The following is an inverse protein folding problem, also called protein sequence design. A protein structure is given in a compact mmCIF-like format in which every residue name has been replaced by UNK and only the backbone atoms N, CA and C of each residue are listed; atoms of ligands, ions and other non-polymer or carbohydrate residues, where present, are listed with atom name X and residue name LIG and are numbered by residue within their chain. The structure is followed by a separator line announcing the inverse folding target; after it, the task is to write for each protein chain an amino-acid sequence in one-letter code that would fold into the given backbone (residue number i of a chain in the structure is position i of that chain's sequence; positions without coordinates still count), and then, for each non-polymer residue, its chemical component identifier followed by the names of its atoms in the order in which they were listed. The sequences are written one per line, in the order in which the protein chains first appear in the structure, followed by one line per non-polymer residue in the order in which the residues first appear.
data_IF_771209983813
#
_entry.id   IF_771209983813
#
_cell.length_a   1.000
_cell.length_b   1.000
_cell.length_c   1.000
_cell.angle_alpha   90.00
_cell.angle_beta   90.00
_cell.angle_gamma   90.00
#
_symmetry.space_group_name_H-M   'P 1'
#
loop_
_entity.id
_entity.type
_entity.pdbx_description
1 polymer ?
#
# COMPACT_ATOMS: atom_id res chain seq x y z
N UNK A 1 23.63 -15.20 -10.06
CA UNK A 1 24.75 -14.36 -11.08
C UNK A 1 26.33 -13.88 -11.12
N UNK A 2 26.88 -13.58 -10.10
CA UNK A 2 28.44 -12.97 -10.03
C UNK A 2 29.18 -14.43 -10.46
N UNK A 3 28.94 -15.38 -9.51
CA UNK A 3 29.80 -16.66 -10.29
C UNK A 3 29.43 -17.01 -11.95
N UNK A 4 28.42 -16.98 -12.47
CA UNK A 4 28.20 -16.69 -13.49
C UNK A 4 28.59 -16.75 -14.63
N UNK A 5 28.96 -14.81 -14.08
CA UNK A 5 29.60 -14.48 -15.10
C UNK A 5 31.10 -14.26 -15.05
N UNK A 6 31.57 -14.21 -13.57
CA UNK A 6 32.51 -14.73 -13.62
C UNK A 6 33.16 -15.91 -14.30
N UNK A 7 32.92 -17.06 -13.96
CA UNK A 7 32.90 -17.56 -15.06
C UNK A 7 33.51 -17.79 -16.34
N UNK A 8 31.95 -17.57 -17.08
CA UNK A 8 31.63 -16.73 -18.87
C UNK A 8 33.23 -15.89 -19.20
N UNK A 9 33.31 -14.66 -18.24
CA UNK A 9 34.58 -13.90 -18.55
C UNK A 9 36.08 -15.14 -18.14
N UNK A 10 36.42 -16.00 -17.58
CA UNK A 10 37.41 -16.93 -17.43
C UNK A 10 37.19 -17.43 -18.92
N UNK A 11 36.02 -18.08 -19.57
CA UNK A 11 36.12 -18.79 -20.19
C UNK A 11 36.44 -17.71 -21.89
N UNK A 12 36.21 -16.86 -21.79
CA UNK A 12 36.47 -15.76 -22.84
C UNK A 12 37.64 -15.32 -23.03
N UNK A 13 38.20 -15.64 -21.48
CA UNK A 13 39.84 -14.98 -21.81
C UNK A 13 40.91 -15.98 -22.00
N UNK A 14 40.41 -17.62 -21.79
CA UNK A 14 41.28 -18.99 -22.27
C UNK A 14 40.59 -18.75 -23.62
N UNK A 15 39.87 -18.55 -24.41
CA UNK A 15 39.24 -18.68 -26.36
C UNK A 15 40.78 -17.72 -27.05
N UNK A 16 40.18 -16.66 -25.67
CA UNK A 16 41.03 -15.58 -26.60
C UNK A 16 42.71 -16.00 -26.92
N UNK A 17 42.84 -15.97 -25.12
CA UNK A 17 44.57 -16.45 -25.31
C UNK A 17 45.16 -17.33 -26.02
N UNK A 18 43.92 -18.81 -26.05
CA UNK A 18 44.57 -19.64 -27.25
C UNK A 18 44.21 -18.87 -28.88
N UNK A 19 43.41 -18.41 -29.20
CA UNK A 19 43.79 -17.42 -30.07
C UNK A 19 45.17 -16.80 -30.37
N UNK A 20 45.44 -15.83 -29.49
CA UNK A 20 46.49 -15.28 -29.67
C UNK A 20 47.54 -16.08 -29.54
N UNK A 21 47.72 -17.03 -29.44
CA UNK A 21 49.14 -18.09 -29.04
C UNK A 21 49.29 -18.95 -30.50
N UNK A 22 47.53 -19.23 -30.96
CA UNK A 22 48.17 -20.06 -32.28
C UNK A 22 48.26 -18.85 -33.34
N UNK A 23 48.12 -17.45 -32.98
CA UNK A 23 48.41 -16.53 -34.23
C UNK A 23 49.76 -16.07 -34.01
N UNK A 24 50.49 -15.92 -32.64
CA UNK A 24 51.67 -16.22 -32.40
C UNK A 24 52.07 -16.96 -33.31
N UNK A 25 51.81 -18.45 -32.92
CA UNK A 25 53.03 -19.83 -33.31
C UNK A 25 52.78 -19.43 -35.10
N UNK A 26 51.86 -19.21 -35.69
CA UNK A 26 51.72 -19.03 -36.84
C UNK A 26 52.76 -18.05 -37.81
N UNK A 27 52.95 -16.60 -36.97
CA UNK A 27 53.51 -15.47 -37.38
C UNK A 27 55.00 -15.83 -36.99
N UNK A 28 55.53 -16.58 -35.63
CA UNK A 28 56.80 -17.00 -35.56
C UNK A 28 57.53 -17.87 -36.41
N UNK A 29 56.46 -18.30 -37.16
CA UNK A 29 56.82 -19.94 -38.12
C UNK A 29 57.39 -19.36 -39.30
N UNK A 30 56.76 -17.86 -39.47
CA UNK A 30 56.96 -16.94 -40.81
C UNK A 30 58.19 -16.08 -40.84
N UNK A 31 58.35 -15.74 -39.65
CA UNK A 31 59.26 -14.57 -39.43
C UNK A 31 60.80 -14.90 -39.16
N UNK A 32 61.04 -16.35 -39.04
CA UNK A 32 62.03 -17.02 -38.72
C UNK A 32 62.98 -16.28 -37.08
N UNK A 33 61.99 -16.14 -36.38
CA UNK A 33 62.58 -16.21 -34.43
C UNK A 33 63.62 -17.14 -34.08
N UNK A 34 64.46 -16.62 -33.36
CA UNK A 34 64.89 -17.39 -32.79
C UNK A 34 63.88 -18.14 -31.62
N UNK A 35 64.21 -19.13 -30.97
CA UNK A 35 63.27 -19.76 -30.05
C UNK A 35 63.50 -18.56 -28.47
N UNK A 36 64.46 -17.67 -28.68
CA UNK A 36 64.68 -16.81 -27.77
C UNK A 36 63.96 -15.65 -27.41
N UNK A 37 63.72 -15.08 -28.79
CA UNK A 37 63.09 -14.21 -28.99
C UNK A 37 61.74 -14.11 -29.19
N UNK A 38 61.65 -15.27 -29.58
CA UNK A 38 59.88 -16.18 -29.65
C UNK A 38 58.94 -16.21 -28.15
N UNK A 39 59.73 -16.37 -27.16
CA UNK A 39 59.48 -16.96 -25.62
C UNK A 39 59.34 -15.48 -25.29
N UNK A 40 60.50 -14.40 -25.58
CA UNK A 40 60.29 -13.15 -24.72
C UNK A 40 59.06 -12.19 -25.28
N UNK A 41 58.59 -12.11 -27.01
CA UNK A 41 57.40 -11.67 -27.29
C UNK A 41 55.98 -12.13 -26.51
N UNK A 42 56.00 -13.48 -26.47
CA UNK A 42 54.97 -14.32 -25.56
C UNK A 42 54.90 -13.97 -24.70
N UNK A 43 55.94 -13.87 -23.61
CA UNK A 43 55.87 -13.36 -22.12
C UNK A 43 54.92 -11.88 -21.72
N UNK A 44 55.91 -10.93 -23.13
CA UNK A 44 55.22 -9.44 -22.97
C UNK A 44 53.55 -9.40 -23.53
N UNK A 45 53.65 -10.72 -23.85
CA UNK A 45 51.82 -10.79 -24.57
C UNK A 45 51.19 -11.03 -23.51
N UNK A 46 51.16 -12.26 -23.14
CA UNK A 46 50.84 -12.86 -21.79
C UNK A 46 50.67 -12.12 -20.56
N UNK A 47 52.07 -10.85 -20.47
CA UNK A 47 51.65 -10.14 -18.93
C UNK A 47 50.66 -8.61 -19.04
N UNK A 48 50.77 -8.46 -20.53
CA UNK A 48 49.82 -7.19 -21.04
C UNK A 48 48.43 -8.03 -21.07
N UNK A 49 48.03 -9.33 -21.35
CA UNK A 49 47.02 -9.65 -21.33
C UNK A 49 46.35 -10.03 -19.91
N UNK A 50 47.38 -10.40 -18.74
CA UNK A 50 47.07 -10.68 -17.38
C UNK A 50 46.70 -9.20 -16.86
N UNK A 51 47.22 -8.34 -17.01
CA UNK A 51 47.52 -6.61 -16.26
C UNK A 51 45.75 -6.18 -16.87
N UNK A 52 45.75 -6.71 -18.13
CA UNK A 52 44.27 -6.13 -18.90
C UNK A 52 42.91 -6.66 -17.95
N UNK A 53 43.43 -8.50 -18.06
CA UNK A 53 42.31 -8.72 -16.61
C UNK A 53 41.76 -8.20 -15.29
N UNK A 54 43.36 -8.06 -14.63
CA UNK A 54 43.27 -7.48 -13.76
C UNK A 54 42.61 -6.29 -13.48
N UNK A 55 43.22 -5.24 -14.30
CA UNK A 55 42.03 -4.33 -14.85
C UNK A 55 40.80 -4.07 -14.79
N UNK A 56 40.67 -5.03 -15.67
CA UNK A 56 39.14 -5.18 -15.79
C UNK A 56 38.20 -5.86 -14.63
N UNK A 57 38.95 -7.02 -13.85
CA UNK A 57 38.45 -7.68 -12.55
C UNK A 57 38.20 -6.25 -11.61
N UNK A 58 39.08 -5.47 -11.33
CA UNK A 58 38.94 -4.70 -10.65
C UNK A 58 37.84 -3.60 -10.84
N UNK A 59 38.45 -2.88 -12.04
CA UNK A 59 36.73 -2.15 -12.72
C UNK A 59 35.79 -2.86 -12.26
N UNK A 60 35.02 -3.74 -12.78
CA UNK A 60 33.81 -4.49 -12.54
C UNK A 60 33.78 -4.45 -11.20
N UNK A 61 34.44 -4.79 -10.63
CA UNK A 61 34.20 -5.13 -8.59
C UNK A 61 33.70 -3.36 -8.23
N UNK A 62 35.07 -2.41 -8.89
CA UNK A 62 34.31 -1.44 -8.28
C UNK A 62 33.05 -0.87 -8.73
N UNK A 63 33.10 -1.43 -9.90
CA UNK A 63 31.42 -0.56 -10.71
C UNK A 63 30.48 -1.40 -9.83
N UNK A 64 30.61 -2.44 -9.49
CA UNK A 64 29.29 -3.45 -8.56
C UNK A 64 29.09 -2.51 -6.92
N UNK A 65 30.25 -2.62 -6.68
CA UNK A 65 30.39 -2.11 -5.10
C UNK A 65 29.76 -0.87 -5.20
N UNK A 66 29.89 0.21 -5.98
CA UNK A 66 29.95 1.64 -5.88
C UNK A 66 27.92 1.36 -6.35
N UNK A 67 27.17 0.53 -7.42
CA UNK A 67 26.19 0.33 -7.63
C UNK A 67 25.01 -0.25 -6.63
N UNK A 68 25.89 -1.44 -5.65
CA UNK A 68 25.26 -1.55 -4.83
C UNK A 68 24.72 -0.74 -3.34
N UNK A 69 26.70 0.38 -3.42
CA UNK A 69 26.10 1.26 -2.31
C UNK A 69 24.64 2.36 -2.53
N UNK A 70 24.88 3.00 -3.72
CA UNK A 70 23.75 3.37 -4.43
C UNK A 70 22.34 2.47 -4.09
N UNK A 71 21.86 1.49 -4.52
CA UNK A 71 20.77 0.70 -4.35
C UNK A 71 20.56 0.73 -2.83
N UNK A 72 21.63 0.52 -1.29
CA UNK A 72 21.39 0.31 -0.31
C UNK A 72 20.97 2.02 -0.02
N UNK A 73 21.30 3.46 -0.36
CA UNK A 73 21.30 4.60 -0.09
C UNK A 73 19.71 5.07 -0.93
N UNK A 74 19.31 4.52 -1.69
CA UNK A 74 17.77 4.46 -2.41
C UNK A 74 16.61 3.42 -1.28
N UNK A 75 17.20 2.63 -1.18
CA UNK A 75 16.19 1.74 -0.12
C UNK A 75 15.93 2.52 1.05
N UNK A 76 17.19 2.82 2.00
CA UNK A 76 17.30 3.50 3.37
C UNK A 76 16.10 4.41 2.65
N UNK A 77 16.51 5.37 1.80
CA UNK A 77 15.72 6.84 1.40
C UNK A 77 14.03 6.21 1.44
N UNK A 78 13.61 4.98 0.68
CA UNK A 78 12.02 4.58 0.91
C UNK A 78 11.75 4.09 2.32
N UNK A 79 12.81 3.45 3.05
CA UNK A 79 12.15 3.30 4.26
C UNK A 79 12.03 4.55 4.78
N UNK A 80 12.68 5.86 4.40
CA UNK A 80 12.07 7.00 5.88
C UNK A 80 11.02 7.67 5.09
N UNK A 81 11.21 7.59 3.90
CA UNK A 81 10.24 8.08 3.31
C UNK A 81 8.57 7.49 3.67
N UNK A 82 8.67 6.29 3.96
CA UNK A 82 7.42 5.22 4.49
C UNK A 82 7.19 5.76 5.55
N UNK A 83 8.30 5.94 6.47
CA UNK A 83 8.35 6.36 7.91
C UNK A 83 7.56 7.69 7.85
N UNK A 84 7.79 8.52 7.25
CA UNK A 84 7.41 9.66 7.43
C UNK A 84 6.18 9.84 6.80
N UNK A 85 5.97 9.01 6.03
CA UNK A 85 4.28 9.06 5.34
C UNK A 85 3.33 8.78 6.98
N UNK A 86 3.78 7.52 7.16
CA UNK A 86 2.98 6.73 8.33
C UNK A 86 2.68 7.49 9.41
N UNK A 87 3.97 8.20 9.57
CA UNK A 87 4.18 9.41 11.03
C UNK A 87 2.98 10.61 10.55
N UNK A 88 3.09 10.66 9.56
CA UNK A 88 2.25 12.32 8.89
C UNK A 88 0.65 11.57 9.31
N UNK A 89 0.27 10.63 8.76
CA UNK A 89 -1.23 9.87 8.68
C UNK A 89 -1.51 9.61 10.41
N UNK A 90 -0.53 8.97 10.91
CA UNK A 90 -1.13 8.72 12.47
C UNK A 90 -1.22 9.98 13.50
N UNK A 91 -0.39 11.34 13.04
CA UNK A 91 -0.32 12.63 13.42
C UNK A 91 -1.72 13.47 13.18
N UNK A 92 -2.79 13.15 12.19
CA UNK A 92 -3.89 13.54 11.32
C UNK A 92 -4.81 12.53 11.94
N UNK A 93 -4.92 11.69 12.38
CA UNK A 93 -5.87 10.68 12.69
C UNK A 93 -5.64 11.04 14.34
N UNK A 94 -4.72 11.10 14.80
CA UNK A 94 -4.41 11.67 16.49
C UNK A 94 -5.35 12.64 16.41
N UNK A 95 -5.21 13.65 15.59
CA UNK A 95 -5.39 15.21 15.74
C UNK A 95 -7.19 14.85 15.58
N UNK A 96 -7.71 14.48 14.91
CA UNK A 96 -8.90 14.13 14.83
C UNK A 96 -9.57 13.33 15.88
N UNK A 97 -8.98 12.37 16.44
CA UNK A 97 -9.47 11.59 17.49
C UNK A 97 -9.64 12.26 18.92
N UNK A 98 -8.38 13.11 19.08
CA UNK A 98 -8.54 14.20 20.31
C UNK A 98 -9.72 15.26 20.17
N UNK A 99 -10.43 15.04 19.58
CA UNK A 99 -11.40 16.13 18.93
C UNK A 99 -12.49 15.63 18.89
N UNK A 100 -12.85 14.75 18.07
CA UNK A 100 -14.47 13.68 18.03
C UNK A 100 -14.37 12.39 18.64
N UNK A 101 -13.41 12.29 19.29
CA UNK A 101 -13.34 11.23 20.33
C UNK A 101 -13.74 9.73 19.41
N UNK A 102 -13.83 9.90 18.13
CA UNK A 102 -13.96 8.55 17.32
C UNK A 102 -12.30 7.52 17.33
N UNK A 103 -12.73 6.46 18.04
CA UNK A 103 -11.56 5.48 18.74
C UNK A 103 -10.70 5.23 17.45
N UNK A 104 -10.06 5.42 17.50
CA UNK A 104 -8.28 4.41 16.23
C UNK A 104 -8.70 3.39 16.32
N UNK A 105 -9.59 2.41 17.36
CA UNK A 105 -9.79 1.05 16.62
C UNK A 105 -10.56 0.99 15.75
N UNK A 106 -12.07 1.86 15.90
CA UNK A 106 -12.91 2.13 14.41
C UNK A 106 -12.15 2.27 13.14
N UNK A 107 -11.45 3.05 13.43
CA UNK A 107 -10.83 3.21 11.93
C UNK A 107 -9.83 1.61 11.33
N UNK A 108 -9.50 1.42 12.36
CA UNK A 108 -8.61 0.12 12.03
C UNK A 108 -9.95 -0.77 11.35
N UNK A 109 -11.06 -1.15 12.65
CA UNK A 109 -12.04 -2.30 12.21
C UNK A 109 -12.38 -1.98 11.28
N UNK A 110 -12.84 -0.86 10.60
CA UNK A 110 -13.73 -0.48 9.09
C UNK A 110 -12.38 -1.26 8.17
N UNK A 111 -11.24 -0.50 8.48
CA UNK A 111 -10.29 -0.54 7.21
C UNK A 111 -10.29 -2.51 7.21
N UNK A 112 -10.29 -3.25 7.88
CA UNK A 112 -10.27 -4.72 8.07
C UNK A 112 -11.41 -5.16 7.71
N UNK A 113 -12.95 -4.52 7.94
CA UNK A 113 -13.83 -5.09 7.18
C UNK A 113 -13.92 -4.97 5.58
N UNK A 114 -13.74 -4.02 5.22
CA UNK A 114 -13.60 -3.08 3.86
C UNK A 114 -12.69 -4.03 3.08
N UNK A 115 -11.21 -4.18 3.42
CA UNK A 115 -10.47 -4.88 2.76
C UNK A 115 -10.83 -6.45 2.87
N UNK A 116 -11.25 -7.01 3.37
CA UNK A 116 -11.87 -8.00 3.61
C UNK A 116 -12.99 -8.48 2.62
N UNK A 117 -13.87 -7.52 2.41
CA UNK A 117 -15.05 -7.67 1.20
C UNK A 117 -14.42 -7.34 -0.29
N UNK A 118 -13.18 -6.18 -0.21
CA UNK A 118 -12.44 -5.87 -1.22
C UNK A 118 -11.91 -7.27 -2.02
N UNK A 119 -11.37 -7.79 -0.73
CA UNK A 119 -10.18 -9.38 -0.99
C UNK A 119 -11.43 -10.15 -1.83
N UNK A 120 -12.34 -10.38 -1.18
CA UNK A 120 -13.13 -11.78 -1.49
C UNK A 120 -13.92 -11.54 -2.87
N UNK A 121 -14.04 -9.76 -3.31
CA UNK A 121 -14.85 -9.03 -4.71
C UNK A 121 -13.56 -9.47 -5.62
N UNK A 122 -12.33 -10.19 -5.49
CA UNK A 122 -11.05 -10.07 -6.20
C UNK A 122 -10.78 -8.60 -6.59
N UNK A 123 -10.63 -7.17 -6.13
CA UNK A 123 -9.95 -5.79 -6.24
C UNK A 123 -8.72 -6.24 -5.81
N UNK A 124 -8.25 -5.50 -7.04
CA UNK A 124 -7.02 -4.86 -7.14
C UNK A 124 -6.29 -4.35 -6.15
N UNK A 125 -4.90 -4.93 -5.69
CA UNK A 125 -4.59 -4.12 -4.23
C UNK A 125 -4.37 -2.74 -4.55
N UNK A 126 -4.22 -2.10 -5.82
CA UNK A 126 -4.17 -0.52 -5.06
C UNK A 126 -5.83 -0.43 -4.76
N UNK A 127 -7.07 -0.57 -5.37
CA UNK A 127 -8.15 -0.16 -4.90
C UNK A 127 -8.45 -0.81 -3.04
N UNK A 128 -7.61 -1.56 -2.40
CA UNK A 128 -7.56 -2.17 -1.08
C UNK A 128 -6.94 -0.92 -0.11
N UNK A 129 -5.53 -0.50 -0.99
CA UNK A 129 -4.79 0.48 -0.30
C UNK A 129 -6.28 1.94 -0.48
N UNK A 130 -6.69 2.03 -1.50
CA UNK A 130 -7.57 3.36 -1.16
C UNK A 130 -8.64 3.17 -0.43
N UNK A 131 -9.14 1.74 -0.03
CA UNK A 131 -9.81 1.85 0.92
C UNK A 131 -9.13 2.01 2.68
N UNK A 132 -8.23 1.26 2.36
CA UNK A 132 -7.24 1.75 4.12
C UNK A 132 -7.13 2.68 3.97
N UNK A 133 -6.63 3.88 2.81
CA UNK A 133 -6.41 4.64 3.02
C UNK A 133 -7.82 5.89 3.65
N UNK A 134 -8.79 5.59 2.88
CA UNK A 134 -10.33 6.16 3.09
C UNK A 134 -10.61 6.01 4.50
N UNK A 135 -10.00 4.99 5.14
CA UNK A 135 -10.62 4.07 6.74
C UNK A 135 -10.21 5.24 7.65
N UNK A 136 -9.09 5.32 7.58
CA UNK A 136 -8.28 5.94 8.51
C UNK A 136 -8.85 7.43 8.46
N UNK A 137 -9.32 7.96 7.33
CA UNK A 137 -9.68 9.82 7.33
C UNK A 137 -10.83 10.10 7.04
N UNK A 138 -11.44 9.07 6.29
CA UNK A 138 -13.03 9.01 6.28
C UNK A 138 -13.55 10.58 7.43
N UNK A 139 -13.19 10.39 8.20
CA UNK A 139 -14.07 11.29 9.22
C UNK A 139 -13.02 12.96 9.37
N UNK A 140 -12.16 12.97 8.77
CA UNK A 140 -10.82 14.18 8.49
C UNK A 140 -12.06 15.58 8.61
N UNK A 141 -12.75 15.54 7.61
CA UNK A 141 -13.59 16.58 7.24
C UNK A 141 -14.46 17.35 8.40
N UNK A 142 -14.49 16.31 9.54
CA UNK A 142 -14.88 16.66 11.07
C UNK A 142 -14.28 17.99 11.66
N UNK A 143 -13.11 17.98 11.29
CA UNK A 143 -12.74 19.45 11.99
C UNK A 143 -13.12 20.81 11.20
N UNK A 144 -13.68 20.75 10.25
CA UNK A 144 -14.00 21.83 9.44
C UNK A 144 -16.57 22.23 10.33
N UNK A 145 -16.15 21.21 11.32
CA UNK A 145 -17.42 21.49 12.17
C UNK A 145 -17.63 21.93 13.79
N UNK A 146 -17.82 22.82 13.76
CA UNK A 146 -18.00 23.93 15.05
C UNK A 146 -18.17 22.89 16.41
N UNK A 147 -17.13 23.11 17.23
CA UNK A 147 -17.13 22.43 18.42
C UNK A 147 -18.69 22.25 19.10
N UNK A 148 -19.49 23.06 19.16
CA UNK A 148 -20.56 23.15 19.48
C UNK A 148 -21.87 22.39 19.29
N UNK A 149 -21.47 22.01 17.80
CA UNK A 149 -22.59 20.85 16.96
C UNK A 149 -21.71 19.41 17.42
N UNK A 150 -20.57 19.45 17.13
CA UNK A 150 -19.84 18.05 17.31
C UNK A 150 -19.58 17.43 18.53
N UNK A 151 -19.45 18.27 19.28
CA UNK A 151 -19.53 17.74 20.77
C UNK A 151 -20.79 17.86 21.41
N UNK A 152 -21.98 18.19 20.59
CA UNK A 152 -23.43 18.19 21.31
C UNK A 152 -23.58 17.14 21.92
N UNK A 153 -24.44 16.59 22.92
CA UNK A 153 -24.98 15.59 23.87
C UNK A 153 -26.47 15.31 23.33
N UNK A 154 -27.02 16.70 23.07
CA UNK A 154 -28.57 16.30 22.53
C UNK A 154 -28.55 16.64 21.78
N UNK A 155 -30.23 16.27 21.38
CA UNK A 155 -30.68 16.09 19.98
C UNK A 155 -29.84 17.48 18.75
N UNK A 156 -29.43 16.87 18.24
CA UNK A 156 -29.40 18.17 16.94
C UNK A 156 -30.67 18.78 16.32
N UNK A 157 -30.41 19.98 16.05
CA UNK A 157 -31.13 20.57 15.19
C UNK A 157 -31.23 20.23 13.69
N UNK A 158 -32.16 20.81 12.30
CA UNK A 158 -31.84 20.64 11.18
C UNK A 158 -31.00 21.62 10.79
N UNK A 159 -30.45 22.25 10.93
CA UNK A 159 -29.12 23.62 10.61
C UNK A 159 -28.12 23.00 11.01
N UNK A 160 -28.31 22.15 12.23
CA UNK A 160 -26.68 21.28 12.99
C UNK A 160 -26.56 20.19 12.30
N UNK A 161 -27.77 19.37 12.01
CA UNK A 161 -27.06 18.36 10.92
C UNK A 161 -26.83 18.56 9.82
N UNK A 162 -27.13 19.56 8.81
CA UNK A 162 -26.66 20.29 8.18
C UNK A 162 -24.90 20.65 7.93
N UNK A 163 -24.76 21.40 9.17
CA UNK A 163 -23.19 21.32 8.95
C UNK A 163 -22.58 20.25 9.48
N UNK A 164 -23.03 18.97 10.00
CA UNK A 164 -22.15 17.92 10.49
C UNK A 164 -22.31 17.23 8.68
N UNK A 165 -23.54 17.11 8.13
CA UNK A 165 -23.40 16.26 6.69
C UNK A 165 -21.95 17.09 5.55
N UNK A 166 -22.15 18.50 5.95
CA UNK A 166 -20.49 18.61 5.14
C UNK A 166 -19.19 18.06 5.55
N UNK A 167 -19.44 17.32 6.45
CA UNK A 167 -17.73 16.92 6.85
C UNK A 167 -17.19 16.12 5.62
N UNK A 168 -17.60 15.11 4.13
CA UNK A 168 -17.15 15.05 3.44
C UNK A 168 -17.20 15.16 2.23
N UNK A 169 -17.35 16.49 2.06
CA UNK A 169 -16.83 17.63 1.76
C UNK A 169 -15.46 18.20 1.96
N UNK A 170 -15.51 18.95 3.17
CA UNK A 170 -14.34 19.03 4.17
C UNK A 170 -13.68 18.18 3.98
N UNK A 171 -13.28 17.30 4.01
CA UNK A 171 -12.56 15.73 4.07
C UNK A 171 -12.12 15.57 2.65
N UNK A 172 -12.96 15.82 1.78
CA UNK A 172 -12.35 15.35 0.22
C UNK A 172 -11.11 17.05 -0.15
N UNK A 173 -11.68 18.41 0.11
CA UNK A 173 -10.76 19.26 -0.02
C UNK A 173 -9.51 19.25 0.74
N UNK A 174 -9.48 18.56 2.33
CA UNK A 174 -8.03 18.39 2.72
C UNK A 174 -7.63 17.37 2.65
N UNK A 175 -7.96 16.27 1.60
CA UNK A 175 -7.22 15.16 1.00
C UNK A 175 -6.68 15.31 -0.16
N UNK A 176 -8.12 16.04 -1.02
CA UNK A 176 -7.52 16.08 -2.45
C UNK A 176 -5.69 16.99 -2.96
N UNK A 177 -5.93 17.71 -1.85
CA UNK A 177 -4.39 18.41 -1.90
C UNK A 177 -3.05 17.65 -1.44
N UNK A 178 -3.35 16.78 -0.94
CA UNK A 178 -2.30 15.75 -1.08
C UNK A 178 -1.92 14.43 -1.62
N UNK A 179 -0.91 15.22 -2.13
CA UNK A 179 -0.72 13.95 -3.60
C UNK A 179 -1.10 12.18 -3.39
N UNK A 180 -0.26 12.08 -2.52
CA UNK A 180 -0.22 10.09 -2.06
C UNK A 180 -1.46 10.01 -1.59
N UNK A 181 -2.55 10.87 -0.68
CA UNK A 181 -3.80 10.81 -0.39
C UNK A 181 -5.07 10.67 -1.06
N UNK A 182 -4.62 11.61 -2.46
CA UNK A 182 -5.90 11.96 -3.82
C UNK A 182 -6.90 10.78 -3.87
N UNK A 183 -5.92 9.21 -4.47
CA UNK A 183 -6.58 8.65 -4.24
C UNK A 183 -7.46 8.32 -3.74
N UNK A 184 -7.90 8.54 -2.28
CA UNK A 184 -8.87 8.17 -1.06
C UNK A 184 -10.26 8.99 -1.43
N UNK A 185 -9.76 10.45 -1.91
CA UNK A 185 -10.63 11.40 -1.48
C UNK A 185 -12.20 11.31 -2.30
N UNK A 186 -12.60 10.53 -3.35
CA UNK A 186 -13.50 10.19 -3.75
C UNK A 186 -14.09 9.26 -2.77
N UNK A 187 -13.66 8.44 -2.23
CA UNK A 187 -14.09 7.58 -0.99
C UNK A 187 -14.59 8.03 0.04
N UNK A 188 -13.99 8.91 0.13
CA UNK A 188 -14.01 10.06 1.70
C UNK A 188 -15.22 10.95 1.26
N UNK A 189 -15.45 11.59 0.06
CA UNK A 189 -16.72 12.65 -0.40
C UNK A 189 -17.97 11.39 -0.25
N UNK A 190 -18.22 10.13 -0.79
CA UNK A 190 -19.24 9.20 -1.27
C UNK A 190 -19.35 8.48 -0.09
N UNK A 191 -18.91 8.41 1.34
CA UNK A 191 -19.12 7.26 2.31
C UNK A 191 -20.48 7.07 2.52
N UNK A 192 -21.11 8.24 2.22
CA UNK A 192 -22.25 8.76 3.24
C UNK A 192 -23.55 8.67 1.84
N UNK A 193 -23.11 8.23 0.68
CA UNK A 193 -23.92 8.31 -0.26
C UNK A 193 -25.05 6.99 -0.19
N UNK A 194 -25.81 6.84 -0.17
CA UNK A 194 -27.18 5.39 -0.89
C UNK A 194 -27.20 5.02 -1.50
N UNK A 195 -27.63 3.86 -1.81
CA UNK A 195 -27.77 2.98 -2.84
C UNK A 195 -28.97 3.67 -3.89
N UNK A 196 -30.06 3.74 -2.96
CA UNK A 196 -31.33 4.87 -3.50
C UNK A 196 -30.90 6.11 -3.93
N UNK A 197 -30.07 6.91 -3.52
CA UNK A 197 -29.60 8.20 -3.91
C UNK A 197 -30.33 9.40 -2.62
N UNK A 198 -30.69 8.88 -1.80
CA UNK A 198 -31.00 9.40 -0.62
C UNK A 198 -29.98 10.30 0.78
N UNK A 199 -28.72 9.57 0.42
CA UNK A 199 -28.01 9.96 0.71
C UNK A 199 -27.11 11.37 0.72
N UNK A 200 -26.08 11.65 1.10
CA UNK A 200 -25.14 12.64 0.63
C UNK A 200 -23.93 12.90 0.65
N UNK A 201 -23.09 14.05 -0.12
CA UNK A 201 -23.55 14.99 -0.27
C UNK A 201 -24.29 15.24 -1.71
N UNK A 202 -24.24 14.57 -2.89
CA UNK A 202 -23.46 14.45 -4.03
C UNK A 202 -25.62 13.87 -4.54
N UNK A 203 -25.85 12.98 -3.40
CA UNK A 203 -27.09 12.36 -3.73
C UNK A 203 -26.92 11.09 -5.16
N UNK A 204 -26.02 10.69 -5.11
CA UNK A 204 -25.74 9.54 -6.23
C UNK A 204 -26.14 8.27 -6.16
N UNK A 205 -26.89 7.59 -6.86
CA UNK A 205 -27.83 6.49 -6.97
C UNK A 205 -27.28 5.22 -7.41
N UNK A 206 -27.19 4.12 -7.21
CA UNK A 206 -27.05 2.75 -7.74
C UNK A 206 -25.11 2.22 -8.07
N UNK A 207 -25.11 2.39 -9.12
CA UNK A 207 -23.80 2.14 -9.69
C UNK A 207 -22.57 3.54 -10.09
N UNK A 208 -23.71 4.63 -10.36
CA UNK A 208 -22.95 6.11 -9.88
C UNK A 208 -22.28 6.57 -8.69
N UNK A 209 -22.32 5.53 -7.42
CA UNK A 209 -21.32 5.41 -6.53
C UNK A 209 -20.39 4.50 -6.78
N UNK A 210 -19.17 4.74 -6.63
CA UNK A 210 -18.20 4.43 -7.19
C UNK A 210 -17.57 2.81 -6.20
N UNK A 211 -17.85 1.97 -7.07
CA UNK A 211 -17.66 0.14 -5.93
C UNK A 211 -16.96 0.40 -4.21
N UNK A 212 -15.85 0.79 -4.01
CA UNK A 212 -15.25 1.21 -3.27
C UNK A 212 -15.67 1.86 -2.42
N UNK A 213 -16.34 3.13 -2.76
CA UNK A 213 -17.29 3.97 -1.64
C UNK A 213 -18.39 3.41 -1.48
N UNK A 214 -19.06 2.41 -2.06
CA UNK A 214 -19.93 1.15 -1.60
C UNK A 214 -19.75 0.00 -0.43
N UNK A 215 -18.48 -0.73 -0.61
CA UNK A 215 -17.63 -0.85 0.09
C UNK A 215 -17.88 -0.79 1.61
N UNK A 216 -16.91 0.87 1.44
CA UNK A 216 -16.68 1.32 2.64
C UNK A 216 -17.89 1.50 2.72
N UNK A 217 -18.93 2.26 2.99
CA UNK A 217 -20.62 2.21 3.74
C UNK A 217 -21.16 1.39 4.34
N UNK A 218 -20.83 -0.39 3.77
CA UNK A 218 -20.96 -1.11 4.52
C UNK A 218 -20.30 -1.29 5.52
N UNK A 219 -18.82 -1.49 5.59
CA UNK A 219 -17.86 -1.57 6.46
C UNK A 219 -17.67 -0.98 7.47
N UNK A 220 -18.03 0.19 7.31
CA UNK A 220 -18.26 1.85 8.27
C UNK A 220 -19.71 1.52 9.23
N UNK A 221 -21.00 1.26 8.68
CA UNK A 221 -22.10 1.05 9.28
C UNK A 221 -21.82 -0.43 9.89
N UNK A 222 -21.26 -1.54 9.47
CA UNK A 222 -21.27 -2.57 10.12
C UNK A 222 -20.18 -2.27 11.87
N UNK A 223 -18.78 -1.71 11.63
CA UNK A 223 -18.83 -1.47 12.67
C UNK A 223 -19.33 -0.32 13.50
N UNK A 224 -19.86 0.65 12.89
CA UNK A 224 -20.56 1.79 13.84
C UNK A 224 -22.09 1.12 14.57
N UNK A 225 -22.89 -0.03 13.89
CA UNK A 225 -23.40 -0.98 14.80
C UNK A 225 -22.84 -1.80 16.32
N UNK A 226 -21.72 -2.28 15.63
CA UNK A 226 -21.56 -3.14 16.60
C UNK A 226 -20.33 -2.98 17.58
N UNK A 227 -20.12 -1.61 17.98
CA UNK A 227 -19.43 -0.70 18.31
C UNK A 227 -20.37 -0.10 19.69
N UNK A 228 -19.72 0.05 20.84
CA UNK A 228 -20.83 0.62 22.00
C UNK A 228 -20.28 2.28 21.85
N UNK A 229 -21.55 3.13 21.81
CA UNK A 229 -21.43 4.30 21.64
C UNK A 229 -22.36 5.06 22.85
N UNK A 230 -21.71 6.57 22.88
CA UNK A 230 -22.70 7.12 24.43
C UNK A 230 -24.20 6.61 24.85
N UNK A 231 -24.58 6.58 23.47
CA UNK A 231 -26.00 6.32 23.77
C UNK A 231 -26.69 5.71 23.14
N UNK A 232 -26.04 4.37 22.53
CA UNK A 232 -26.24 3.06 22.30
C UNK A 232 -25.14 1.88 22.55
N UNK A 233 -25.82 0.64 23.48
CA UNK A 233 -24.89 -0.17 23.10
C UNK A 233 -24.56 -1.13 21.73
N UNK A 234 -23.59 -2.16 22.10
CA UNK A 234 -23.26 -2.49 20.64
C UNK A 234 -24.45 -3.69 20.27
N UNK A 235 -24.56 -3.78 19.08
CA UNK A 235 -25.60 -4.56 18.43
C UNK A 235 -24.21 -6.33 18.36
N UNK A 236 -25.01 -7.46 18.69
CA UNK A 236 -24.52 -8.47 17.59
C UNK A 236 -23.73 -8.46 16.69
N UNK A 237 -23.10 -9.35 16.19
CA UNK A 237 -22.49 -8.69 14.66
C UNK A 237 -23.84 -9.87 13.49
N UNK A 238 -24.77 -10.52 14.38
CA UNK A 238 -25.74 -11.71 13.48
C UNK A 238 -27.01 -10.19 13.62
N UNK A 239 -27.03 -9.37 14.51
CA UNK A 239 -28.13 -8.25 14.15
C UNK A 239 -27.19 -7.27 13.55
N UNK A 240 -26.21 -7.22 13.50
CA UNK A 240 -25.67 -6.10 12.75
C UNK A 240 -25.79 -6.66 11.09
N UNK A 241 -25.30 -7.32 10.46
CA UNK A 241 -25.32 -8.26 9.31
C UNK A 241 -26.94 -8.21 9.03
N UNK A 242 -27.94 -8.51 9.48
CA UNK A 242 -29.11 -8.96 9.41
C UNK A 242 -30.08 -7.32 8.80
N UNK A 243 -29.41 -6.48 9.61
CA UNK A 243 -29.48 -4.70 9.52
C UNK A 243 -29.25 -4.41 8.24
N UNK A 244 -27.94 -4.21 7.91
CA UNK A 244 -27.21 -4.44 6.80
C UNK A 244 -27.90 -5.40 5.44
N UNK A 245 -28.42 -6.29 5.75
CA UNK A 245 -29.22 -7.50 4.85
C UNK A 245 -30.68 -6.64 4.42
N UNK A 246 -30.91 -5.83 5.34
CA UNK A 246 -32.53 -5.30 5.54
C UNK A 246 -32.66 -4.11 4.93
N UNK A 247 -31.86 -3.53 4.61
CA UNK A 247 -30.96 -2.24 3.79
C UNK A 247 -30.65 -2.45 2.51
N UNK A 248 -30.57 -3.69 2.30
CA UNK A 248 -29.61 -4.11 0.99
C UNK A 248 -30.83 -2.81 -0.06
N UNK A 249 -30.22 -2.45 -1.03
CA UNK A 249 -31.30 -1.73 -2.73
C UNK A 249 -31.59 -0.58 -1.64
N UNK A 250 -31.48 -0.28 -0.56
CA UNK A 250 -31.46 1.24 -0.09
C UNK A 250 -30.26 2.24 0.36
N UNK A 251 -30.01 1.62 0.97
CA UNK A 251 -28.87 2.37 2.14
C UNK A 251 -27.49 2.01 1.47
N UNK A 252 -27.65 0.19 1.40
CA UNK A 252 -26.59 -0.25 0.82
C UNK A 252 -26.48 -1.20 -0.78
N UNK A 253 -25.86 -1.04 -1.77
CA UNK A 253 -25.46 -1.82 -2.57
C UNK A 253 -25.61 -3.48 -2.37
N UNK A 254 -26.56 -4.07 -3.18
CA UNK A 254 -26.81 -5.46 -2.91
C UNK A 254 -25.77 -6.48 -2.96
N UNK A 255 -24.87 -6.29 -4.15
CA UNK A 255 -23.50 -6.52 -4.30
C UNK A 255 -22.95 -6.45 -3.20
N UNK A 256 -22.20 -5.78 -2.49
CA UNK A 256 -21.97 -5.49 -1.23
C UNK A 256 -22.20 -6.15 -0.48
N UNK A 257 -23.81 -6.18 0.16
CA UNK A 257 -23.91 -6.59 1.06
C UNK A 257 -24.19 -8.38 0.78
N UNK A 258 -24.09 -8.76 -0.63
CA UNK A 258 -24.18 -10.37 -0.85
C UNK A 258 -22.28 -10.66 -0.20
N UNK A 259 -21.32 -10.01 -0.40
CA UNK A 259 -20.32 -10.20 -0.20
C UNK A 259 -19.39 -10.36 1.16
N UNK A 260 -20.21 -9.29 2.06
CA UNK A 260 -20.45 -9.26 3.59
C UNK A 260 -20.74 -10.34 4.20
N UNK A 261 -22.37 -11.02 3.57
CA UNK A 261 -22.86 -12.21 3.73
C UNK A 261 -22.21 -13.59 3.57
N UNK A 262 -20.83 -13.44 2.40
CA UNK A 262 -20.28 -14.74 2.23
C UNK A 262 -19.56 -15.15 3.00
N UNK A 263 -18.62 -13.96 3.76
CA UNK A 263 -17.53 -13.58 4.44
C UNK A 263 -18.05 -14.34 5.83
N UNK A 264 -19.38 -14.21 5.92
CA UNK A 264 -19.55 -15.34 7.27
C UNK A 264 -19.66 -14.38 8.47
N UNK A 265 -20.24 -14.15 9.25
CA UNK A 265 -20.66 -13.76 10.82
C UNK A 265 -19.53 -14.43 11.51
N UNK A 266 -18.76 -15.30 11.80
CA UNK A 266 -17.59 -16.02 12.61
C UNK A 266 -16.13 -15.01 12.00
N UNK A 267 -16.39 -15.26 10.81
CA UNK A 267 -15.10 -14.42 10.41
C UNK A 267 -14.69 -13.21 10.43
N UNK A 268 -15.80 -12.33 10.17
CA UNK A 268 -16.12 -10.85 10.81
C UNK A 268 -15.83 -10.58 11.78
N UNK A 269 -16.51 -11.79 13.15
CA UNK A 269 -16.03 -11.69 14.35
C UNK A 269 -14.57 -11.98 15.34
N UNK A 270 -14.73 -12.76 13.87
CA UNK A 270 -12.43 -13.21 14.40
C UNK A 270 -11.50 -12.13 14.05
N UNK A 271 -12.33 -11.15 12.79
CA UNK A 271 -11.76 -9.43 12.37
C UNK A 271 -11.46 -8.59 13.50
N UNK A 272 -12.74 -8.66 13.80
CA UNK A 272 -13.01 -7.78 15.26
C UNK A 272 -12.14 -8.24 16.10
N UNK A 273 -12.10 -8.81 16.92
CA UNK A 273 -11.25 -9.52 18.06
C UNK A 273 -9.68 -9.79 17.55
N UNK A 274 -9.50 -9.66 16.67
CA UNK A 274 -8.10 -9.66 15.96
C UNK A 274 -7.78 -8.08 16.45
N UNK A 275 -8.32 -7.18 15.66
CA UNK A 275 -7.98 -5.68 16.25
C UNK A 275 -7.66 -4.83 17.49
N UNK A 276 -9.14 -6.09 17.78
CA UNK A 276 -8.70 -5.23 19.76
C UNK A 276 -7.60 -6.03 20.56
N UNK A 277 -7.13 -7.44 19.92
CA UNK A 277 -5.99 -7.50 20.63
C UNK A 277 -4.50 -7.05 20.19
N UNK A 278 -4.34 -6.93 19.15
CA UNK A 278 -3.04 -6.72 18.85
C UNK A 278 -2.55 -5.10 18.50
N UNK A 279 -3.60 -4.38 18.29
CA UNK A 279 -3.59 -2.81 18.12
C UNK A 279 -2.11 -2.16 17.48
N UNK A 280 -1.82 -3.13 16.60
CA UNK A 280 -0.71 -3.16 15.57
C UNK A 280 -1.19 -2.42 14.04
N UNK A 281 -0.76 -0.66 14.00
CA UNK A 281 -1.44 -0.78 13.21
C UNK A 281 0.22 -1.12 11.78
N UNK A 282 0.38 -1.42 10.66
CA UNK A 282 0.76 -2.28 9.84
C UNK A 282 -0.13 -1.28 8.84
N UNK A 283 0.61 -0.09 8.04
CA UNK A 283 0.16 0.49 6.55
C UNK A 283 0.20 -0.51 5.60
N UNK A 284 0.01 -1.93 5.70
CA UNK A 284 0.04 -2.72 4.36
C UNK A 284 -1.39 -3.69 4.19
N UNK A 285 -2.53 -3.43 3.44
CA UNK A 285 -3.31 -4.06 3.55
C UNK A 285 -3.47 -5.35 3.64
N UNK A 286 -1.88 -6.44 3.17
CA UNK A 286 -1.83 -7.73 3.17
C UNK A 286 -1.21 -7.98 4.57
N UNK A 287 -0.95 -7.20 5.73
CA UNK A 287 -0.50 -6.87 7.25
C UNK A 287 -1.41 -7.65 7.91
N UNK A 288 -2.36 -6.55 7.46
CA UNK A 288 -3.72 -6.29 8.25
C UNK A 288 -4.72 -7.37 7.70
N UNK A 289 -4.90 -8.32 7.01
CA UNK A 289 -5.94 -9.47 6.69
C UNK A 289 -5.20 -10.75 7.02
N UNK A 290 -3.90 -10.81 7.83
CA UNK A 290 -3.47 -11.89 8.14
C UNK A 290 -3.32 -12.15 9.40
N UNK A 291 -4.88 -12.12 10.09
CA UNK A 291 -5.41 -12.48 11.00
C UNK A 291 -6.26 -14.10 10.76
N UNK A 292 -5.40 -14.61 10.01
CA UNK A 292 -5.27 -16.40 9.72
C UNK A 292 -4.75 -17.30 10.30
#
# INVERSE_FOLDING_TARGET
MKRKFLLDLGCISILYFTGVYLVYRQISSRVNLSPQEGRACFAVVFIIWLCFILFVRRFVVGFQRQLQEQINLYEKCLEKLNKTYEGTLKALIAALDYRDHATWDHSIRVVAYATAMAEEMGLAQAEQEKLALAGFLHDIGKIGVPDHILLKTTKLLPEEWEAIKRHPEFGYEIIHQIEFLENAADIILLHHEHYDGSGYPLGLKGEKIPLTARIFAVADALDAMTSDRPYRSARSMEEAVSEVRRLAGKQFCPQCVQVLESLGVENLTRIQQCVKKEGVFKFRPDELVRCS
#
